data_IF_124453685348
#
_entry.id   IF_124453685348
#
_cell.length_a   1.000
_cell.length_b   1.000
_cell.length_c   1.000
_cell.angle_alpha   90.00
_cell.angle_beta   90.00
_cell.angle_gamma   90.00
#
_symmetry.space_group_name_H-M   'P 1'
#
loop_
_entity.id
_entity.type
_entity.pdbx_description
1 polymer ?
#
# COMPACT_ATOMS: atom_id res chain seq x y z
N UNK A 1 -5.72 12.94 68.24
CA UNK A 1 -4.85 12.46 67.04
C UNK A 1 -5.50 12.20 65.99
N UNK A 2 -5.76 12.45 64.75
CA UNK A 2 -5.52 14.09 64.53
C UNK A 2 -6.26 14.51 63.41
N UNK A 3 -5.95 15.98 63.08
CA UNK A 3 -6.79 17.00 62.27
C UNK A 3 -7.01 16.81 60.88
N UNK A 4 -8.68 17.27 60.81
CA UNK A 4 -8.01 17.38 59.34
C UNK A 4 -9.35 19.31 59.34
N UNK A 5 -8.81 20.21 58.74
CA UNK A 5 -9.59 21.38 58.26
C UNK A 5 -8.49 21.84 57.35
N UNK A 6 -9.56 22.33 56.35
CA UNK A 6 -9.54 23.56 55.43
C UNK A 6 -9.38 23.36 53.94
N UNK A 7 -10.60 23.73 52.71
CA UNK A 7 -10.30 24.83 52.73
C UNK A 7 -11.32 25.56 52.04
N UNK A 8 -11.42 26.92 52.40
CA UNK A 8 -12.21 28.58 52.02
C UNK A 8 -13.49 28.92 52.06
N UNK A 9 -14.10 29.62 52.97
CA UNK A 9 -14.10 30.45 53.10
C UNK A 9 -15.92 30.55 52.39
N UNK A 10 -17.08 31.77 53.14
CA UNK A 10 -16.96 32.61 53.70
C UNK A 10 -19.01 32.84 54.79
N UNK A 11 -19.01 33.25 55.19
CA UNK A 11 -19.81 33.97 56.75
C UNK A 11 -21.21 33.27 56.48
N UNK A 12 -21.86 33.39 57.74
CA UNK A 12 -23.01 33.37 58.86
C UNK A 12 -23.53 32.32 59.25
N UNK A 13 -23.37 31.76 60.09
CA UNK A 13 -25.02 31.47 61.04
C UNK A 13 -25.12 30.24 61.31
N UNK A 14 -24.50 29.96 62.75
CA UNK A 14 -25.38 28.71 63.77
C UNK A 14 -26.48 27.96 63.61
N UNK A 15 -26.75 27.01 64.87
CA UNK A 15 -26.76 25.50 64.32
C UNK A 15 -27.87 25.02 64.36
N UNK A 16 -28.40 24.18 63.59
CA UNK A 16 -29.55 23.14 64.20
C UNK A 16 -29.85 21.80 63.67
N UNK A 17 -28.78 20.67 64.30
CA UNK A 17 -29.61 19.19 64.08
C UNK A 17 -30.22 18.39 63.99
N UNK A 18 -30.70 17.58 63.04
CA UNK A 18 -31.60 16.48 62.92
C UNK A 18 -32.61 17.07 61.96
N UNK A 19 -32.98 16.40 60.78
CA UNK A 19 -32.96 14.66 60.73
C UNK A 19 -32.88 14.12 59.63
N UNK A 20 -32.77 12.97 59.35
CA UNK A 20 -32.71 11.89 58.28
C UNK A 20 -31.70 12.15 57.39
N UNK A 21 -31.03 11.72 57.35
CA UNK A 21 -29.60 10.78 56.15
C UNK A 21 -30.26 9.74 55.72
N UNK A 22 -30.86 10.16 54.41
CA UNK A 22 -31.37 9.07 54.13
C UNK A 22 -30.20 8.11 53.46
N UNK A 23 -30.73 6.92 53.72
CA UNK A 23 -29.51 6.21 53.11
C UNK A 23 -28.75 6.08 51.98
N UNK A 24 -27.64 6.84 51.61
CA UNK A 24 -27.15 6.53 50.32
C UNK A 24 -26.76 5.50 49.38
N UNK A 25 -27.56 4.75 48.64
CA UNK A 25 -27.87 3.52 48.44
C UNK A 25 -26.39 3.43 47.52
N UNK A 26 -26.02 2.54 47.07
CA UNK A 26 -24.91 2.54 46.51
C UNK A 26 -25.32 1.50 44.75
N UNK A 27 -26.67 1.83 44.80
CA UNK A 27 -27.41 1.51 43.41
C UNK A 27 -26.61 2.25 42.32
N UNK A 28 -26.37 1.87 41.18
CA UNK A 28 -26.35 2.62 40.42
C UNK A 28 -27.30 3.42 39.88
N UNK A 29 -27.20 3.95 39.15
CA UNK A 29 -28.79 4.71 38.46
C UNK A 29 -29.03 4.08 37.24
N UNK A 30 -30.07 4.01 37.57
CA UNK A 30 -30.80 2.86 36.43
C UNK A 30 -30.91 3.82 35.27
N UNK A 31 -30.15 4.67 34.27
CA UNK A 31 -30.36 5.82 33.47
C UNK A 31 -29.73 5.12 32.08
N UNK A 32 -31.08 5.14 30.88
CA UNK A 32 -30.51 4.52 29.69
C UNK A 32 -29.77 4.91 29.17
N UNK A 33 -28.68 6.06 30.23
CA UNK A 33 -27.76 6.96 29.39
C UNK A 33 -26.57 6.12 30.47
N UNK A 34 -26.23 6.23 31.91
CA UNK A 34 -25.77 5.36 32.60
C UNK A 34 -25.50 4.00 32.37
N UNK A 35 -26.64 3.39 32.11
CA UNK A 35 -26.59 1.96 31.34
C UNK A 35 -26.40 1.53 30.06
N UNK A 36 -26.39 2.67 29.33
CA UNK A 36 -25.56 1.94 27.62
C UNK A 36 -26.82 1.20 27.38
N UNK A 37 -27.89 2.02 27.68
CA UNK A 37 -29.10 1.27 27.07
C UNK A 37 -29.94 2.17 25.98
N UNK A 38 -29.10 2.88 25.17
CA UNK A 38 -29.74 3.81 24.20
C UNK A 38 -29.66 3.55 23.30
N UNK A 39 -30.77 3.46 22.14
CA UNK A 39 -31.19 2.41 20.87
C UNK A 39 -30.13 2.72 19.86
N UNK A 40 -28.97 2.05 19.31
CA UNK A 40 -28.32 2.55 18.24
C UNK A 40 -28.43 2.49 16.98
N UNK A 41 -29.26 3.64 16.45
CA UNK A 41 -29.95 3.18 15.11
C UNK A 41 -28.89 3.86 14.12
N UNK A 42 -27.70 3.59 14.03
CA UNK A 42 -26.23 3.85 13.09
C UNK A 42 -26.51 2.30 12.36
N UNK A 43 -26.96 1.59 13.08
CA UNK A 43 -26.45 0.13 12.65
C UNK A 43 -27.02 0.12 11.66
N UNK A 44 -28.57 0.48 11.55
CA UNK A 44 -29.70 0.02 10.34
C UNK A 44 -28.70 0.40 9.12
N UNK A 45 -27.89 2.20 9.21
CA UNK A 45 -26.99 2.22 7.50
C UNK A 45 -25.85 1.55 7.81
N UNK A 46 -25.09 0.87 8.67
CA UNK A 46 -23.66 0.29 8.31
C UNK A 46 -24.12 -1.24 7.88
N UNK A 47 -25.38 -1.86 8.52
CA UNK A 47 -25.51 -3.21 7.73
C UNK A 47 -26.00 -3.23 6.14
N UNK A 48 -26.70 -2.39 5.71
CA UNK A 48 -26.83 -2.72 3.89
C UNK A 48 -25.67 -2.04 3.31
N UNK A 49 -24.84 -1.31 4.14
CA UNK A 49 -23.60 -0.62 3.56
C UNK A 49 -22.47 -1.84 3.54
N UNK A 50 -21.97 -2.39 4.93
CA UNK A 50 -21.69 -3.17 5.17
C UNK A 50 -21.84 -4.87 4.21
N UNK A 51 -23.40 -5.36 4.23
CA UNK A 51 -23.51 -6.07 3.06
C UNK A 51 -22.55 -5.41 1.59
N UNK A 52 -23.16 -5.16 1.03
CA UNK A 52 -22.66 -3.72 -0.13
C UNK A 52 -21.24 -3.86 -0.37
N UNK A 53 -20.53 -3.50 0.45
CA UNK A 53 -19.22 -4.18 0.85
C UNK A 53 -18.38 -4.66 0.44
N UNK A 54 -18.96 -6.14 1.25
CA UNK A 54 -18.48 -7.37 1.47
C UNK A 54 -19.00 -8.10 0.25
N UNK A 55 -20.42 -8.06 -0.47
CA UNK A 55 -20.37 -8.31 -1.63
C UNK A 55 -19.60 -8.44 -2.48
N UNK A 56 -19.27 -6.52 -2.91
CA UNK A 56 -18.52 -6.71 -3.85
C UNK A 56 -16.81 -6.74 -3.56
N UNK A 57 -16.41 -6.74 -2.24
CA UNK A 57 -15.01 -7.15 -2.02
C UNK A 57 -15.06 -8.76 -2.36
N UNK A 58 -15.88 -9.84 -2.09
CA UNK A 58 -16.17 -11.44 -2.41
C UNK A 58 -16.10 -11.16 -4.13
N UNK A 59 -16.45 -10.51 -4.98
CA UNK A 59 -16.76 -10.45 -6.45
C UNK A 59 -15.21 -10.25 -6.89
N UNK A 60 -14.35 -9.47 -6.06
CA UNK A 60 -12.96 -9.24 -6.42
C UNK A 60 -12.42 -10.94 -6.66
N UNK A 61 -11.66 -11.21 -7.95
CA UNK A 61 -11.04 -12.15 -7.81
C UNK A 61 -9.50 -11.68 -8.15
N UNK A 62 -8.52 -12.54 -6.87
CA UNK A 62 -7.26 -12.08 -7.22
C UNK A 62 -6.69 -13.86 -7.24
N UNK A 63 -5.18 -13.54 -8.22
CA UNK A 63 -4.08 -14.80 -8.39
C UNK A 63 -2.96 -14.26 -7.25
N UNK A 64 -2.47 -15.14 -6.64
CA UNK A 64 -0.93 -14.73 -6.20
C UNK A 64 0.23 -15.72 -6.12
N UNK A 65 0.78 -15.56 -7.20
CA UNK A 65 1.93 -16.37 -7.57
C UNK A 65 3.03 -15.98 -7.03
N UNK A 66 3.87 -17.20 -6.23
CA UNK A 66 5.27 -16.94 -5.46
C UNK A 66 6.16 -17.44 -6.91
N UNK A 67 7.11 -16.22 -7.17
CA UNK A 67 8.40 -16.75 -8.17
C UNK A 67 9.60 -16.41 -7.49
N UNK A 68 9.76 -16.46 -6.57
CA UNK A 68 11.31 -16.59 -5.23
C UNK A 68 12.07 -17.56 -5.85
N UNK A 69 11.27 -18.85 -5.89
CA UNK A 69 12.10 -19.84 -6.51
C UNK A 69 12.63 -20.81 -4.65
N UNK A 70 12.40 -20.48 -3.67
CA UNK A 70 12.78 -20.95 -2.79
C UNK A 70 12.88 -22.51 -2.47
N UNK A 71 12.03 -23.38 -3.23
CA UNK A 71 11.75 -24.77 -3.48
C UNK A 71 12.82 -25.03 -4.35
N UNK A 72 13.17 -26.20 -4.31
CA UNK A 72 14.36 -26.58 -5.19
C UNK A 72 13.26 -27.72 -6.25
N UNK A 73 12.22 -27.92 -6.20
CA UNK A 73 11.29 -28.13 -6.96
C UNK A 73 10.41 -26.88 -8.29
N UNK A 74 10.67 -25.63 -7.85
CA UNK A 74 10.33 -24.36 -8.32
C UNK A 74 10.87 -24.28 -9.51
N UNK A 75 10.26 -23.71 -10.89
CA UNK A 75 11.23 -23.64 -12.05
C UNK A 75 11.97 -22.32 -11.74
N UNK A 76 11.90 -21.18 -10.83
CA UNK A 76 12.60 -20.12 -10.68
C UNK A 76 14.14 -20.77 -9.38
N UNK A 77 14.09 -21.75 -9.09
CA UNK A 77 14.88 -21.87 -8.23
C UNK A 77 16.48 -21.77 -8.97
N UNK A 78 16.38 -22.14 -10.25
CA UNK A 78 17.79 -22.13 -10.57
C UNK A 78 18.28 -20.34 -10.85
N UNK A 79 17.34 -19.43 -10.80
CA UNK A 79 17.47 -18.08 -10.64
C UNK A 79 18.36 -17.54 -9.22
N UNK A 80 18.54 -18.22 -8.23
CA UNK A 80 18.85 -17.81 -6.74
C UNK A 80 20.25 -17.98 -6.82
N UNK A 81 20.95 -18.13 -7.94
CA UNK A 81 22.52 -18.30 -7.98
C UNK A 81 23.09 -17.02 -8.52
N UNK A 82 24.03 -16.27 -7.83
CA UNK A 82 24.29 -14.75 -8.18
C UNK A 82 25.82 -14.92 -9.30
N UNK A 83 25.20 -16.07 -10.25
CA UNK A 83 26.79 -16.12 -10.81
C UNK A 83 25.66 -15.97 -12.41
N UNK A 84 24.51 -16.00 -12.41
CA UNK A 84 23.68 -16.06 -13.25
C UNK A 84 23.32 -13.98 -13.90
N UNK A 85 23.54 -13.33 -14.28
CA UNK A 85 23.22 -11.88 -14.98
C UNK A 85 22.13 -11.68 -15.34
N UNK A 86 21.49 -12.90 -16.39
CA UNK A 86 20.03 -12.93 -17.22
C UNK A 86 19.65 -14.05 -17.14
N UNK A 87 19.00 -14.31 -16.04
CA UNK A 87 17.67 -15.64 -15.51
C UNK A 87 17.07 -14.96 -15.63
N UNK A 88 16.16 -16.35 -16.80
CA UNK A 88 14.49 -16.35 -17.17
C UNK A 88 14.01 -17.31 -16.37
N UNK A 89 12.82 -17.63 -15.75
CA UNK A 89 12.19 -18.65 -15.53
C UNK A 89 10.60 -18.65 -15.70
N UNK A 90 10.23 -19.21 -16.09
CA UNK A 90 8.56 -19.65 -16.44
C UNK A 90 7.69 -19.95 -15.50
N UNK A 91 6.94 -19.40 -15.06
CA UNK A 91 5.28 -20.51 -14.15
C UNK A 91 4.47 -20.72 -15.01
N UNK A 92 4.41 -21.70 -15.23
CA UNK A 92 2.83 -22.02 -15.77
C UNK A 92 1.78 -21.76 -14.43
N UNK A 93 0.33 -21.34 -14.92
CA UNK A 93 -1.16 -21.32 -13.87
C UNK A 93 -1.82 -21.17 -14.80
N UNK A 94 -2.79 -21.59 -14.36
CA UNK A 94 -3.89 -21.67 -14.66
C UNK A 94 -5.45 -20.99 -14.02
N UNK A 95 -6.36 -20.21 -14.94
CA UNK A 95 -7.40 -19.32 -14.74
C UNK A 95 -8.65 -20.39 -14.36
N UNK A 96 -9.24 -20.80 -13.33
CA UNK A 96 -10.31 -21.49 -12.88
C UNK A 96 -11.70 -20.32 -13.69
N UNK A 97 -11.58 -19.02 -13.44
CA UNK A 97 -12.46 -18.26 -13.99
C UNK A 97 -11.89 -17.10 -14.71
N UNK A 98 -12.72 -16.92 -15.24
CA UNK A 98 -12.79 -15.73 -16.15
C UNK A 98 -12.22 -14.43 -15.56
N UNK A 99 -11.42 -13.23 -15.49
CA UNK A 99 -11.01 -12.10 -15.06
C UNK A 99 -12.51 -10.86 -15.91
N UNK A 100 -13.40 -10.31 -14.79
CA UNK A 100 -14.13 -9.67 -16.05
C UNK A 100 -14.00 -8.23 -15.57
N UNK A 101 -13.81 -7.58 -16.26
CA UNK A 101 -13.77 -5.81 -16.18
C UNK A 101 -12.29 -5.89 -16.74
N UNK A 102 -11.64 -4.29 -15.93
CA UNK A 102 -10.13 -4.10 -16.13
C UNK A 102 -9.21 -5.22 -15.21
N UNK A 103 -8.49 -5.91 -15.63
CA UNK A 103 -7.21 -6.39 -14.79
C UNK A 103 -5.85 -5.69 -14.55
N UNK A 104 -5.77 -5.60 -13.43
CA UNK A 104 -4.10 -5.18 -13.11
C UNK A 104 -3.54 -6.13 -12.48
N UNK A 105 -2.42 -6.13 -12.85
CA UNK A 105 -1.36 -6.93 -12.24
C UNK A 105 -0.20 -5.72 -11.36
N UNK A 106 -0.16 -6.52 -10.18
CA UNK A 106 0.95 -6.17 -9.06
C UNK A 106 2.18 -6.78 -8.84
N UNK A 107 3.63 -7.07 -8.59
CA UNK A 107 4.17 -7.43 -8.46
C UNK A 107 4.24 -7.23 -6.49
N UNK A 108 4.86 -7.82 -5.82
CA UNK A 108 4.49 -7.98 -4.06
C UNK A 108 5.57 -8.22 -3.86
N UNK A 109 6.54 -7.42 -3.06
CA UNK A 109 8.03 -7.51 -2.20
C UNK A 109 7.92 -8.06 -1.12
N UNK A 110 8.17 -9.31 -0.40
CA UNK A 110 8.57 -9.57 0.93
C UNK A 110 9.23 -9.49 1.79
N UNK A 111 9.43 -8.70 3.30
CA UNK A 111 10.14 -8.40 3.49
C UNK A 111 11.44 -7.52 3.22
N UNK A 112 10.79 -6.61 2.05
CA UNK A 112 11.18 -5.05 1.95
C UNK A 112 10.94 -4.09 2.80
N UNK A 113 11.48 -3.41 3.57
CA UNK A 113 11.36 -2.36 5.00
C UNK A 113 10.93 -0.74 4.27
N UNK A 114 10.56 -0.37 3.59
CA UNK A 114 10.57 0.98 2.99
C UNK A 114 10.06 2.08 3.78
N UNK A 115 8.90 1.41 4.95
CA UNK A 115 8.82 2.32 5.69
C UNK A 115 9.80 2.99 7.08
N UNK A 116 11.38 2.16 6.65
CA UNK A 116 11.92 2.61 7.56
C UNK A 116 12.72 4.62 7.11
N UNK A 117 12.74 4.64 8.78
CA UNK A 117 12.89 6.50 8.70
C UNK A 117 13.98 6.95 8.03
N UNK A 118 14.74 6.17 7.42
CA UNK A 118 15.86 6.47 6.56
C UNK A 118 16.51 6.12 5.56
N UNK A 119 15.28 5.54 5.20
CA UNK A 119 14.98 4.75 3.42
C UNK A 119 14.00 6.27 3.08
N UNK A 120 12.91 6.06 4.22
CA UNK A 120 11.96 7.44 3.23
C UNK A 120 12.81 8.50 3.40
N UNK A 121 13.55 9.15 4.24
CA UNK A 121 14.31 9.97 4.13
C UNK A 121 15.07 10.78 2.57
N UNK A 122 15.87 9.16 2.56
CA UNK A 122 16.87 9.12 1.39
C UNK A 122 15.93 9.05 0.10
N UNK A 123 15.12 10.07 -0.56
CA UNK A 123 14.51 10.60 -1.58
C UNK A 123 15.52 11.24 -2.78
N UNK A 124 16.61 11.66 -2.15
CA UNK A 124 17.11 12.44 -2.72
C UNK A 124 18.79 11.88 -3.04
N UNK A 125 18.94 11.12 -1.48
CA UNK A 125 20.37 10.13 -1.52
C UNK A 125 19.36 8.85 -2.14
N UNK A 126 20.49 8.24 -2.29
CA UNK A 126 21.23 6.96 -3.15
C UNK A 126 19.96 5.70 -2.66
N UNK A 127 19.58 5.71 -1.28
CA UNK A 127 18.92 4.08 -1.49
C UNK A 127 17.31 3.78 -1.74
N UNK A 128 16.59 5.08 -1.96
CA UNK A 128 15.07 4.80 -2.59
C UNK A 128 15.58 4.13 -4.04
N UNK A 129 15.78 5.30 -4.94
CA UNK A 129 15.77 4.83 -6.46
C UNK A 129 17.10 3.59 -6.86
N UNK A 130 18.44 3.52 -5.70
CA UNK A 130 18.89 2.34 -6.04
C UNK A 130 18.59 1.20 -6.00
N UNK A 131 17.23 0.80 -4.92
CA UNK A 131 16.83 -0.21 -4.83
C UNK A 131 15.70 -0.44 -6.07
N UNK A 132 15.18 -0.33 -6.96
CA UNK A 132 14.06 -0.10 -7.67
C UNK A 132 14.33 -1.63 -8.79
N UNK A 133 13.47 -1.90 -8.67
CA UNK A 133 12.37 -3.34 -9.01
C UNK A 133 13.23 -2.75 -10.30
N UNK A 134 13.54 -4.53 -10.96
CA UNK A 134 14.23 -4.62 -12.04
C UNK A 134 13.98 -5.89 -13.07
N UNK A 135 12.84 -6.85 -12.30
CA UNK A 135 12.61 -8.13 -12.88
C UNK A 135 11.32 -7.65 -13.94
N UNK A 136 11.45 -8.25 -15.15
CA UNK A 136 10.39 -8.21 -16.59
C UNK A 136 9.47 -9.23 -16.32
N UNK A 137 8.34 -8.46 -16.24
CA UNK A 137 7.25 -9.99 -16.20
C UNK A 137 6.36 -10.05 -17.33
N UNK A 138 6.51 -10.91 -18.35
CA UNK A 138 5.30 -11.08 -19.38
C UNK A 138 4.77 -12.33 -19.44
N UNK A 139 3.63 -12.01 -20.20
CA UNK A 139 2.56 -13.18 -19.87
C UNK A 139 1.41 -13.56 -21.32
N UNK A 140 1.67 -14.51 -21.46
CA UNK A 140 1.15 -15.56 -22.56
C UNK A 140 -0.09 -16.17 -22.22
N UNK A 141 -1.14 -16.29 -23.00
CA UNK A 141 -1.95 -16.88 -22.94
C UNK A 141 -1.86 -18.05 -23.98
N UNK A 142 -1.87 -19.96 -23.29
CA UNK A 142 -2.34 -20.64 -24.26
C UNK A 142 -3.32 -21.33 -24.28
N UNK A 143 -3.92 -20.97 -25.21
CA UNK A 143 -5.48 -21.18 -25.39
C UNK A 143 -5.98 -22.38 -25.34
N UNK A 144 -5.22 -23.71 -26.16
CA UNK A 144 -5.29 -24.62 -26.62
C UNK A 144 -4.18 -25.85 -25.94
N UNK A 145 -4.73 -27.01 -25.35
CA UNK A 145 -3.70 -27.78 -24.78
C UNK A 145 -3.17 -28.94 -25.70
N UNK A 146 -3.99 -28.65 -27.18
CA UNK A 146 -3.04 -29.33 -27.56
C UNK A 146 -1.84 -28.82 -28.80
N UNK A 147 -2.27 -27.97 -29.26
CA UNK A 147 -1.08 -27.55 -29.64
C UNK A 147 -0.89 -25.80 -29.13
N UNK A 148 0.24 -25.68 -28.06
CA UNK A 148 0.32 -25.17 -27.00
C UNK A 148 1.24 -23.74 -27.49
N UNK A 149 0.31 -23.01 -28.57
CA UNK A 149 1.61 -21.99 -28.91
C UNK A 149 1.04 -20.74 -28.03
N UNK A 150 1.95 -19.75 -27.50
CA UNK A 150 1.87 -19.23 -26.36
C UNK A 150 1.79 -17.35 -27.34
N UNK A 151 0.43 -16.76 -26.82
CA UNK A 151 0.00 -15.88 -27.14
C UNK A 151 0.89 -14.29 -26.53
N UNK A 152 1.20 -13.38 -26.86
CA UNK A 152 1.73 -12.62 -25.74
C UNK A 152 0.65 -11.71 -25.07
N UNK A 153 0.38 -11.18 -24.06
CA UNK A 153 -0.66 -10.57 -23.80
C UNK A 153 -0.32 -8.98 -22.85
N UNK A 154 -0.23 -7.85 -23.93
CA UNK A 154 0.29 -6.62 -23.96
C UNK A 154 -0.21 -6.20 -22.61
N UNK A 155 1.02 -5.74 -21.76
CA UNK A 155 0.84 -5.09 -20.85
C UNK A 155 0.88 -3.75 -20.85
N UNK A 156 0.03 -2.92 -20.16
CA UNK A 156 -0.15 -1.10 -20.38
C UNK A 156 0.89 -0.97 -19.54
N UNK A 157 1.63 0.18 -19.79
CA UNK A 157 3.14 0.40 -18.84
C UNK A 157 2.75 2.15 -17.95
N UNK A 158 1.54 2.56 -19.07
CA UNK A 158 1.25 4.05 -18.67
C UNK A 158 -0.51 4.10 -18.21
N UNK A 159 -0.50 5.12 -17.44
CA UNK A 159 -1.74 5.52 -16.72
C UNK A 159 -1.66 4.47 -15.15
N UNK A 160 -0.65 4.41 -14.65
CA UNK A 160 -0.40 3.47 -13.14
C UNK A 160 0.09 4.22 -12.32
N UNK A 161 0.56 5.11 -12.54
CA UNK A 161 1.17 6.45 -11.38
C UNK A 161 -0.03 7.31 -10.88
N UNK A 162 -0.30 7.39 -10.03
CA UNK A 162 -1.13 9.27 -9.73
C UNK A 162 -1.09 9.86 -10.69
N UNK A 163 -2.16 10.68 -11.06
CA UNK A 163 -2.49 12.37 -12.03
C UNK A 163 -1.12 12.64 -11.15
N UNK A 164 -1.23 13.59 -9.74
CA UNK A 164 -0.17 14.47 -9.35
C UNK A 164 1.04 14.13 -9.66
N UNK A 165 1.35 12.57 -9.31
CA UNK A 165 2.67 12.43 -9.12
C UNK A 165 3.26 12.20 -10.94
N UNK A 166 2.46 12.64 -11.36
CA UNK A 166 3.45 12.72 -13.21
C UNK A 166 3.14 13.64 -13.54
N UNK A 167 2.35 14.88 -13.64
CA UNK A 167 1.97 16.24 -13.69
C UNK A 167 2.56 17.18 -12.90
N UNK A 168 2.43 16.92 -11.48
CA UNK A 168 2.75 18.07 -10.72
C UNK A 168 4.28 17.87 -10.06
N UNK A 169 4.35 16.82 -9.11
CA UNK A 169 5.42 16.51 -8.74
C UNK A 169 6.51 16.07 -9.23
N UNK A 170 6.71 15.03 -9.97
CA UNK A 170 7.52 14.75 -11.18
C UNK A 170 8.01 15.41 -11.97
N UNK A 171 9.21 15.48 -12.54
CA UNK A 171 9.71 16.64 -13.34
C UNK A 171 10.83 16.40 -13.79
N UNK A 172 11.21 16.37 -15.58
CA UNK A 172 12.17 16.35 -15.91
C UNK A 172 13.11 17.92 -15.78
N UNK A 173 14.63 17.87 -15.69
CA UNK A 173 14.72 18.84 -15.69
C UNK A 173 14.76 19.79 -16.61
N UNK A 174 14.61 20.95 -16.46
CA UNK A 174 14.00 21.97 -17.64
C UNK A 174 15.25 22.43 -18.64
N UNK A 175 14.91 22.32 -19.85
CA UNK A 175 15.80 22.69 -21.41
C UNK A 175 15.35 21.96 -22.50
N UNK A 176 15.68 22.95 -23.48
CA UNK A 176 15.58 22.12 -24.99
C UNK A 176 16.43 21.09 -25.19
N UNK A 177 15.92 20.07 -26.25
CA UNK A 177 16.73 18.84 -26.51
C UNK A 177 16.54 17.79 -26.26
N UNK A 178 17.68 16.71 -26.52
CA UNK A 178 17.20 15.34 -26.23
C UNK A 178 17.43 15.25 -24.45
N UNK A 179 16.75 14.28 -23.40
CA UNK A 179 16.99 13.83 -22.48
C UNK A 179 18.18 13.76 -21.23
N UNK A 180 19.17 13.34 -22.57
CA UNK A 180 20.58 12.94 -22.27
C UNK A 180 21.35 14.24 -22.00
N UNK A 181 21.06 15.50 -23.34
CA UNK A 181 21.22 16.67 -22.60
C UNK A 181 21.61 17.24 -21.37
N UNK A 182 20.05 17.16 -21.05
CA UNK A 182 19.54 17.58 -19.56
C UNK A 182 19.92 17.00 -18.76
N UNK A 183 20.43 16.09 -18.43
CA UNK A 183 20.55 15.53 -17.59
C UNK A 183 22.19 14.95 -17.38
N UNK A 184 23.36 16.26 -18.66
CA UNK A 184 24.83 16.37 -18.89
C UNK A 184 25.21 16.73 -17.01
N UNK A 185 26.25 15.43 -16.52
CA UNK A 185 27.15 15.86 -15.45
C UNK A 185 25.83 14.83 -14.06
N UNK A 186 25.32 14.72 -14.47
CA UNK A 186 24.45 13.50 -13.69
C UNK A 186 24.97 12.13 -13.98
N UNK A 187 25.10 11.18 -12.83
CA UNK A 187 25.19 9.59 -12.82
C UNK A 187 24.22 9.13 -12.50
N UNK A 188 24.18 7.93 -12.76
CA UNK A 188 23.12 6.79 -12.72
C UNK A 188 23.47 5.76 -11.48
N UNK A 189 22.24 5.89 -10.62
CA UNK A 189 22.42 4.92 -8.85
C UNK A 189 23.31 3.84 -9.36
N UNK A 190 24.32 3.34 -8.31
CA UNK A 190 24.99 2.08 -8.24
C UNK A 190 24.53 0.88 -9.40
N UNK A 191 23.09 1.17 -8.71
CA UNK A 191 22.65 -0.37 -9.27
C UNK A 191 22.37 -0.57 -10.45
N UNK A 192 21.37 0.39 -10.93
CA UNK A 192 21.04 0.74 -11.93
C UNK A 192 21.79 0.36 -13.22
N UNK A 193 21.24 -0.44 -14.37
CA UNK A 193 22.41 -0.85 -15.83
C UNK A 193 21.82 0.30 -16.72
N UNK A 194 21.02 0.80 -16.83
CA UNK A 194 20.72 1.76 -17.95
C UNK A 194 20.38 3.74 -16.79
N UNK A 195 21.27 4.45 -17.60
CA UNK A 195 20.50 5.95 -17.01
C UNK A 195 18.99 5.83 -17.07
N UNK A 196 18.58 6.85 -15.79
CA UNK A 196 16.92 7.10 -15.88
C UNK A 196 16.59 7.45 -17.10
N UNK A 197 16.76 8.07 -17.84
CA UNK A 197 16.37 8.92 -19.26
C UNK A 197 17.11 7.74 -20.37
N UNK A 198 16.81 6.49 -19.86
CA UNK A 198 17.15 5.79 -20.98
C UNK A 198 16.05 4.50 -20.82
N UNK A 199 15.22 4.46 -20.06
CA UNK A 199 14.49 3.73 -19.05
C UNK A 199 13.19 3.18 -20.09
N UNK A 200 12.98 4.20 -20.87
CA UNK A 200 11.49 3.69 -21.70
C UNK A 200 11.85 4.33 -23.37
N UNK A 201 11.38 3.58 -24.58
CA UNK A 201 11.54 4.69 -25.57
C UNK A 201 10.73 5.42 -25.84
N UNK A 202 9.49 5.98 -25.11
CA UNK A 202 8.76 6.47 -25.52
C UNK A 202 8.80 7.89 -24.73
N UNK A 203 9.03 9.33 -25.07
CA UNK A 203 9.55 10.35 -24.35
C UNK A 203 8.58 11.00 -23.11
N UNK A 204 6.97 10.55 -23.38
CA UNK A 204 6.38 10.96 -22.60
C UNK A 204 6.15 9.81 -21.10
N UNK A 205 7.08 9.08 -20.95
CA UNK A 205 7.23 8.06 -19.78
C UNK A 205 8.72 7.70 -19.67
N UNK A 206 9.34 8.33 -20.01
CA UNK A 206 11.15 8.43 -19.85
C UNK A 206 11.75 9.78 -18.83
N UNK A 207 12.55 9.41 -18.21
CA UNK A 207 13.46 10.19 -16.95
C UNK A 207 12.89 10.10 -15.70
N UNK A 208 12.49 11.16 -15.10
CA UNK A 208 11.89 11.02 -13.88
C UNK A 208 10.54 11.18 -13.86
N UNK A 209 9.64 11.27 -15.05
CA UNK A 209 8.43 11.31 -15.53
C UNK A 209 8.47 9.34 -16.12
N UNK A 210 8.63 8.54 -15.47
CA UNK A 210 8.91 7.25 -15.55
C UNK A 210 7.41 6.39 -14.55
N UNK A 211 6.84 6.34 -15.51
CA UNK A 211 5.44 5.46 -14.54
C UNK A 211 5.80 4.40 -13.41
N UNK A 212 6.44 3.52 -14.17
CA UNK A 212 7.61 2.23 -13.26
C UNK A 212 8.76 2.64 -12.14
N UNK A 213 8.85 3.75 -12.63
CA UNK A 213 10.10 4.62 -11.61
C UNK A 213 8.93 5.51 -10.62
N UNK A 214 8.30 6.07 -10.91
CA UNK A 214 7.08 6.98 -9.94
C UNK A 214 6.56 5.95 -8.81
N UNK A 215 5.97 4.25 -9.75
CA UNK A 215 5.55 3.46 -8.36
C UNK A 215 6.37 2.80 -7.82
#
# INVERSE_FOLDING_TARGET
>A
MAMNCNAKDEVDGGPQCALGGAAKTRRPDNTAFKQQRLPAWLGFIFIPIGIGIFVTSNNIREIKIDYTGTEPSSPCNKCLSRDVTLCICTINFTLEKAFEGNVFMYYSLSNFYQNHGRYVKSRDDRAIANSMFNDTLELYLVANESDPTPSPIHLKRKGIAWWTDKHVKFRNPPGEGALEERFKGTTKPVNWLKPVYMVDSEEDNNGFINEDCIV
#
